data_IF_305903136153
#
_entry.id   IF_305903136153
#
_cell.length_a   1.000
_cell.length_b   1.000
_cell.length_c   1.000
_cell.angle_alpha   90.00
_cell.angle_beta   90.00
_cell.angle_gamma   90.00
#
_symmetry.space_group_name_H-M   'P 1'
#
loop_
_entity.id
_entity.type
_entity.pdbx_description
1 polymer ?
#
# COMPACT_ATOMS: atom_id res chain seq x y z
N UNK A 1 51.41 36.58 -8.27
CA UNK A 1 51.00 35.36 -8.47
C UNK A 1 50.99 35.14 -9.63
N UNK A 2 51.57 34.45 -10.66
CA UNK A 2 51.60 34.17 -11.87
C UNK A 2 49.92 33.59 -12.63
N UNK A 3 49.73 34.63 -14.08
CA UNK A 3 48.70 34.29 -15.10
C UNK A 3 49.06 33.12 -15.49
N UNK A 4 47.47 31.82 -15.45
CA UNK A 4 47.47 30.73 -16.09
C UNK A 4 47.22 30.87 -17.35
N UNK A 5 48.38 30.57 -18.59
CA UNK A 5 48.18 30.71 -19.52
C UNK A 5 47.87 29.17 -20.07
N UNK A 6 46.43 29.39 -21.22
CA UNK A 6 45.68 27.97 -21.04
C UNK A 6 46.43 27.75 -22.91
N UNK A 7 46.57 26.41 -23.19
CA UNK A 7 47.21 26.08 -24.47
C UNK A 7 46.25 25.13 -25.11
N UNK A 8 45.82 24.62 -26.44
CA UNK A 8 45.17 24.01 -26.72
C UNK A 8 45.55 22.73 -27.07
N UNK A 9 44.36 21.56 -26.67
CA UNK A 9 45.24 20.19 -27.12
C UNK A 9 44.22 19.95 -28.36
N UNK A 10 45.21 19.73 -28.94
CA UNK A 10 45.30 19.38 -30.65
C UNK A 10 44.44 17.90 -30.52
N UNK A 11 42.95 17.44 -31.22
CA UNK A 11 42.28 16.59 -31.58
C UNK A 11 43.04 15.52 -32.49
N UNK A 12 43.91 14.77 -33.05
CA UNK A 12 44.20 14.26 -33.89
C UNK A 12 43.65 13.26 -34.29
N UNK A 13 42.22 13.45 -35.11
CA UNK A 13 41.86 12.01 -35.38
C UNK A 13 42.76 11.36 -36.49
N UNK A 14 42.61 9.80 -35.76
CA UNK A 14 43.16 8.83 -36.72
C UNK A 14 42.17 7.91 -37.01
N UNK A 15 41.90 7.96 -37.82
CA UNK A 15 40.87 6.59 -38.57
C UNK A 15 41.67 5.62 -38.61
N UNK A 16 40.91 4.18 -37.70
CA UNK A 16 41.40 2.79 -37.88
C UNK A 16 40.25 2.29 -37.86
N UNK A 17 40.15 1.90 -39.55
CA UNK A 17 39.23 1.30 -39.87
C UNK A 17 39.47 -0.32 -39.55
N UNK A 18 38.63 -0.69 -38.00
CA UNK A 18 38.93 -2.46 -38.38
C UNK A 18 37.31 -2.94 -38.34
N UNK A 19 36.89 -3.43 -38.95
CA UNK A 19 35.91 -4.27 -39.41
C UNK A 19 36.41 -5.45 -38.83
N UNK A 20 35.82 -6.18 -37.95
CA UNK A 20 35.55 -7.36 -37.29
C UNK A 20 35.52 -7.17 -35.97
N UNK A 21 34.24 -6.49 -35.80
CA UNK A 21 33.55 -7.26 -34.37
C UNK A 21 32.84 -8.77 -34.56
N UNK A 22 33.71 -9.26 -33.46
CA UNK A 22 33.40 -11.11 -33.35
C UNK A 22 31.89 -11.08 -33.01
N UNK A 23 31.32 -11.99 -33.67
CA UNK A 23 30.02 -12.59 -33.09
C UNK A 23 29.73 -12.12 -31.96
N UNK A 24 31.03 -12.75 -31.07
CA UNK A 24 30.54 -13.13 -29.94
C UNK A 24 30.46 -11.96 -28.86
N UNK A 25 31.47 -10.62 -29.16
CA UNK A 25 31.53 -9.35 -29.05
C UNK A 25 30.14 -8.80 -29.21
N UNK A 26 29.42 -9.04 -29.99
CA UNK A 26 28.19 -8.44 -30.75
C UNK A 26 27.07 -9.11 -29.51
N UNK A 27 27.27 -10.12 -29.64
CA UNK A 27 26.14 -11.39 -28.58
C UNK A 27 26.54 -10.67 -27.30
N UNK A 28 27.64 -10.55 -26.58
CA UNK A 28 27.58 -10.55 -25.57
C UNK A 28 27.41 -8.55 -25.66
N UNK A 29 27.98 -7.76 -25.85
CA UNK A 29 27.62 -6.22 -26.06
C UNK A 29 26.10 -6.30 -26.38
N UNK A 30 25.05 -7.43 -27.00
CA UNK A 30 23.88 -7.73 -26.90
C UNK A 30 23.04 -7.81 -25.80
N UNK A 31 24.23 -8.89 -25.17
CA UNK A 31 23.19 -9.45 -23.77
C UNK A 31 23.38 -8.81 -22.34
N UNK A 32 24.56 -7.94 -22.43
CA UNK A 32 24.97 -6.90 -21.91
C UNK A 32 23.78 -5.71 -22.19
N UNK A 33 23.45 -5.27 -22.85
CA UNK A 33 22.22 -4.37 -23.10
C UNK A 33 20.74 -4.63 -23.10
N UNK A 34 21.03 -6.04 -23.10
CA UNK A 34 19.64 -6.82 -22.86
C UNK A 34 19.29 -7.08 -21.26
N UNK A 35 20.62 -7.33 -20.88
CA UNK A 35 20.39 -7.49 -19.07
C UNK A 35 21.02 -6.36 -18.50
N UNK A 36 21.44 -4.85 -19.22
CA UNK A 36 21.36 -3.84 -18.80
C UNK A 36 20.02 -2.69 -19.02
N UNK A 37 19.51 -3.54 -19.96
CA UNK A 37 17.63 -3.49 -19.75
C UNK A 37 17.14 -4.24 -18.66
N UNK A 38 17.44 -3.79 -17.63
CA UNK A 38 17.23 -4.17 -16.78
C UNK A 38 15.87 -2.81 -16.58
N UNK A 39 14.73 -3.12 -17.20
CA UNK A 39 13.83 -1.97 -17.18
C UNK A 39 14.01 -0.70 -16.46
N UNK A 40 14.32 0.15 -16.93
CA UNK A 40 13.82 1.68 -16.47
C UNK A 40 12.46 1.52 -16.44
N UNK A 41 11.79 0.92 -15.57
CA UNK A 41 10.57 0.83 -14.72
C UNK A 41 10.17 2.83 -14.42
N UNK A 42 10.05 3.17 -15.18
CA UNK A 42 9.40 4.72 -14.93
C UNK A 42 8.11 4.94 -14.36
N UNK A 43 7.99 4.63 -12.86
CA UNK A 43 7.35 4.81 -11.77
C UNK A 43 6.42 5.75 -11.87
N UNK A 44 5.10 5.93 -11.95
CA UNK A 44 4.47 7.27 -11.79
C UNK A 44 3.85 6.91 -10.41
N UNK A 45 3.91 8.54 -9.54
CA UNK A 45 3.18 8.93 -8.36
C UNK A 45 1.48 8.55 -8.36
N UNK A 46 1.07 8.04 -7.65
CA UNK A 46 -0.29 7.55 -6.60
C UNK A 46 -1.29 8.66 -7.15
N UNK A 47 -0.53 9.46 -6.84
CA UNK A 47 -2.07 11.05 -7.26
C UNK A 47 -1.75 11.29 -8.59
N UNK A 48 -0.75 10.77 -9.39
CA UNK A 48 -1.56 11.00 -10.91
C UNK A 48 -2.34 10.08 -12.11
N UNK A 49 -2.31 8.98 -10.91
CA UNK A 49 -4.06 7.88 -11.35
C UNK A 49 -4.43 8.63 -11.66
N UNK A 50 -5.53 8.49 -12.68
CA UNK A 50 -7.05 8.79 -12.66
C UNK A 50 -7.53 7.20 -13.72
N UNK A 51 -8.64 7.30 -14.05
CA UNK A 51 -9.66 6.28 -14.50
C UNK A 51 -9.08 5.52 -16.07
N UNK A 52 -8.47 6.78 -16.75
CA UNK A 52 -7.72 6.25 -17.68
C UNK A 52 -6.26 5.64 -18.00
N UNK A 53 -5.86 5.48 -16.82
CA UNK A 53 -4.28 4.96 -16.08
C UNK A 53 -4.37 3.35 -16.28
N UNK A 54 -4.75 2.60 -17.61
CA UNK A 54 -4.18 1.60 -17.75
C UNK A 54 -2.99 0.75 -17.80
N UNK A 55 -2.07 1.47 -17.88
CA UNK A 55 -0.54 0.99 -18.12
C UNK A 55 0.38 1.58 -17.23
N UNK A 56 -0.02 1.69 -16.10
CA UNK A 56 1.12 2.34 -14.96
C UNK A 56 1.80 1.11 -14.17
N UNK A 57 2.75 1.70 -13.62
CA UNK A 57 3.29 1.35 -12.68
C UNK A 57 3.51 2.16 -11.34
N UNK A 58 3.58 1.37 -10.46
CA UNK A 58 3.32 2.06 -9.08
C UNK A 58 4.90 1.24 -8.29
N UNK A 59 5.63 2.32 -7.20
CA UNK A 59 5.99 2.19 -6.39
C UNK A 59 5.19 2.60 -5.34
N UNK A 60 5.29 1.14 -4.23
CA UNK A 60 4.86 1.68 -2.47
C UNK A 60 5.04 0.96 -1.76
N UNK A 61 4.22 1.48 -0.76
CA UNK A 61 4.32 0.62 0.96
C UNK A 61 2.95 0.15 1.24
N UNK A 62 3.08 -1.35 1.40
CA UNK A 62 1.60 -1.61 2.03
C UNK A 62 1.63 -0.84 3.38
N UNK A 63 0.18 -0.04 3.66
CA UNK A 63 0.08 0.20 4.83
C UNK A 63 -0.76 -0.40 5.66
N UNK A 64 -1.98 -0.87 4.92
CA UNK A 64 -3.20 -1.43 5.60
C UNK A 64 -3.62 -2.67 4.97
N UNK A 65 -3.83 -3.99 5.42
CA UNK A 65 -4.49 -5.50 4.56
C UNK A 65 -5.46 -5.63 5.37
N UNK A 66 -6.97 -6.32 4.88
CA UNK A 66 -7.65 -6.57 5.40
C UNK A 66 -7.48 -8.39 5.35
N UNK A 67 -8.18 -9.41 5.84
CA UNK A 67 -7.64 -11.03 5.97
C UNK A 67 -8.42 -11.00 4.69
N UNK A 68 -7.68 -11.98 4.21
CA UNK A 68 -8.67 -12.70 3.04
C UNK A 68 -9.86 -13.11 3.19
N UNK A 69 -10.93 -12.63 2.73
CA UNK A 69 -12.32 -13.16 3.04
C UNK A 69 -12.71 -14.42 1.75
N UNK A 70 -13.40 -15.76 2.20
CA UNK A 70 -13.73 -16.00 1.63
C UNK A 70 -15.27 -16.60 1.66
N UNK A 71 -16.12 -16.82 0.54
CA UNK A 71 -17.23 -17.02 0.65
C UNK A 71 -17.90 -17.99 -0.03
N UNK A 72 -16.84 -18.62 -0.92
CA UNK A 72 -16.81 -20.11 -1.53
C UNK A 72 -15.45 -20.21 -1.89
N UNK A 73 -15.47 -21.24 -3.02
CA UNK A 73 -14.14 -21.80 -3.58
C UNK A 73 -13.32 -21.11 -4.07
N UNK A 74 -13.83 -20.62 -5.03
CA UNK A 74 -14.03 -19.47 -6.30
C UNK A 74 -13.87 -17.60 -5.89
N UNK A 75 -14.98 -17.80 -4.52
CA UNK A 75 -15.03 -16.19 -4.51
C UNK A 75 -13.97 -15.98 -3.20
N UNK A 76 -13.08 -15.00 -3.57
CA UNK A 76 -12.21 -14.57 -2.18
C UNK A 76 -12.26 -13.23 -2.30
N UNK A 77 -11.86 -12.30 -1.63
CA UNK A 77 -11.63 -10.51 -1.82
C UNK A 77 -10.58 -10.22 -0.36
N UNK A 78 -10.13 -9.32 -0.94
CA UNK A 78 -9.48 -8.62 -0.10
C UNK A 78 -8.98 -7.16 -0.58
N UNK A 79 -9.27 -6.25 0.59
CA UNK A 79 -8.72 -4.63 0.60
C UNK A 79 -7.24 -4.64 0.85
N UNK A 80 -6.68 -3.51 0.42
CA UNK A 80 -5.38 -3.17 1.32
C UNK A 80 -5.38 -1.69 0.66
N UNK A 81 -4.42 -1.14 1.49
CA UNK A 81 -4.27 0.65 1.54
C UNK A 81 -2.53 0.41 1.04
N UNK A 82 -2.19 0.90 -0.16
CA UNK A 82 -0.74 1.27 -0.62
C UNK A 82 -0.41 2.65 -0.18
N UNK A 83 0.77 2.94 -0.14
CA UNK A 83 1.48 4.79 -0.40
C UNK A 83 2.21 4.65 -0.78
N UNK A 84 2.72 5.38 -1.50
CA UNK A 84 3.82 6.32 -1.92
C UNK A 84 4.67 7.92 -1.37
N UNK A 85 5.48 8.44 -1.88
CA UNK A 85 5.48 9.77 -1.33
C UNK A 85 4.24 11.08 -1.65
N UNK A 86 3.69 10.59 -2.75
CA UNK A 86 2.57 11.51 -3.34
C UNK A 86 1.17 11.32 -2.49
N UNK A 87 1.21 10.05 -2.08
CA UNK A 87 -0.54 10.08 -1.08
C UNK A 87 -0.61 8.22 -0.92
N UNK A 88 -1.89 7.78 -0.98
CA UNK A 88 -2.27 6.51 -1.04
C UNK A 88 -3.74 6.00 -2.16
N UNK A 89 -3.62 5.17 -1.66
CA UNK A 89 -5.03 4.72 -3.03
C UNK A 89 -5.29 3.20 -2.40
N UNK A 90 -6.69 2.83 -2.14
CA UNK A 90 -6.65 1.37 -1.83
C UNK A 90 -6.73 0.61 -2.90
N UNK A 91 -6.64 -0.60 -2.76
CA UNK A 91 -6.01 -2.01 -3.34
C UNK A 91 -7.30 -2.85 -3.33
N UNK A 92 -8.15 -3.38 -4.63
CA UNK A 92 -8.92 -4.42 -4.44
C UNK A 92 -8.78 -5.77 -4.77
N UNK A 93 -8.68 -6.97 -4.40
CA UNK A 93 -8.13 -7.96 -5.09
C UNK A 93 -8.84 -9.34 -5.14
N UNK A 94 -9.73 -9.79 -6.38
CA UNK A 94 -10.83 -10.46 -6.16
C UNK A 94 -10.37 -12.18 -6.81
N UNK A 95 -11.24 -12.94 -5.80
CA UNK A 95 -10.61 -14.40 -6.64
C UNK A 95 -9.76 -15.15 -7.29
N UNK A 96 -9.22 -15.32 -7.91
CA UNK A 96 -7.65 -15.73 -8.34
C UNK A 96 -6.93 -14.45 -7.95
N UNK A 97 -6.96 -12.96 -8.16
CA UNK A 97 -6.15 -12.15 -8.18
C UNK A 97 -5.65 -12.09 -6.95
N UNK A 98 -6.89 -12.15 -5.69
CA UNK A 98 -6.68 -12.02 -4.56
C UNK A 98 -5.95 -13.46 -3.94
N UNK A 99 -5.88 -14.56 -4.68
CA UNK A 99 -5.17 -15.38 -3.88
C UNK A 99 -3.61 -15.40 -3.95
N UNK A 100 -3.38 -14.83 -5.23
CA UNK A 100 -1.82 -14.93 -6.03
C UNK A 100 -1.18 -13.70 -5.24
N UNK A 101 -1.78 -12.80 -4.91
CA UNK A 101 -1.37 -11.31 -4.51
C UNK A 101 -1.08 -11.42 -2.79
N UNK A 102 -2.24 -12.25 -2.12
CA UNK A 102 -2.07 -12.60 -0.59
C UNK A 102 -0.73 -12.19 -0.15
N UNK A 103 -0.06 -13.24 0.11
CA UNK A 103 1.32 -13.53 0.11
C UNK A 103 2.31 -12.17 0.34
N UNK A 104 2.24 -11.65 -1.21
CA UNK A 104 2.97 -10.52 -1.75
C UNK A 104 2.93 -9.13 -0.77
N UNK A 105 1.43 -8.87 -0.78
CA UNK A 105 0.71 -7.81 -0.31
C UNK A 105 0.91 -7.60 1.67
N UNK A 106 1.68 -7.45 2.03
CA UNK A 106 1.73 -7.95 3.63
C UNK A 106 1.82 -6.35 4.06
N UNK A 107 1.70 -6.30 5.30
CA UNK A 107 1.32 -4.98 6.25
C UNK A 107 3.08 -4.65 6.20
N UNK A 108 3.33 -3.25 5.88
CA UNK A 108 5.06 -3.14 5.85
C UNK A 108 5.54 -3.28 4.44
N UNK A 109 5.30 -4.11 3.93
CA UNK A 109 6.11 -4.47 2.83
C UNK A 109 6.23 -3.20 1.73
N UNK A 110 7.36 -3.10 0.78
CA UNK A 110 7.32 -2.32 -0.25
C UNK A 110 7.62 -3.25 -1.35
N UNK A 111 6.31 -2.38 -2.33
CA UNK A 111 5.97 -3.65 -3.14
C UNK A 111 5.66 -2.73 -4.85
N UNK A 112 6.10 -2.90 -6.30
CA UNK A 112 5.54 -2.63 -7.12
C UNK A 112 3.96 -3.03 -7.30
N UNK A 113 3.63 -2.02 -7.95
CA UNK A 113 2.02 -3.01 -9.15
C UNK A 113 2.39 -2.21 -10.35
N UNK A 114 2.16 -3.62 -11.16
CA UNK A 114 1.82 -2.70 -12.53
C UNK A 114 0.56 -3.20 -13.25
N UNK A 115 -0.15 -2.35 -13.75
CA UNK A 115 -1.42 -2.30 -14.78
C UNK A 115 -2.53 -2.62 -13.61
N UNK A 116 -3.83 -2.23 -13.96
CA UNK A 116 -4.68 -2.61 -13.20
C UNK A 116 -5.94 -1.57 -13.45
N UNK A 117 -7.24 -1.85 -13.46
CA UNK A 117 -8.28 -1.12 -13.25
C UNK A 117 -8.48 -0.61 -12.48
N UNK A 118 -8.30 1.26 -12.71
CA UNK A 118 -8.25 2.37 -12.02
C UNK A 118 -9.91 2.66 -11.98
N UNK A 119 -10.28 3.29 -10.89
CA UNK A 119 -12.06 3.34 -10.71
C UNK A 119 -12.20 4.09 -9.73
N UNK A 120 -13.29 4.79 -9.77
CA UNK A 120 -14.09 5.57 -8.90
C UNK A 120 -13.99 4.73 -7.34
N UNK A 121 -13.66 5.08 -5.94
CA UNK A 121 -13.65 4.74 -5.09
C UNK A 121 -15.00 4.68 -4.77
N UNK A 122 -15.97 3.89 -3.83
CA UNK A 122 -17.27 4.09 -3.29
C UNK A 122 -16.60 4.72 -2.09
N UNK A 123 -17.11 6.07 -2.12
CA UNK A 123 -16.59 6.81 -0.91
C UNK A 123 -17.45 7.00 0.43
N UNK A 124 -18.34 6.01 0.32
CA UNK A 124 -18.99 5.79 1.69
C UNK A 124 -17.72 4.62 2.52
N UNK A 125 -17.08 3.73 2.02
CA UNK A 125 -16.03 2.98 2.23
C UNK A 125 -14.60 3.21 2.10
N UNK A 126 -14.56 4.31 1.44
CA UNK A 126 -13.08 5.04 1.15
C UNK A 126 -12.19 5.34 2.32
N UNK A 127 -11.61 4.81 3.04
CA UNK A 127 -10.30 4.74 4.27
C UNK A 127 -9.44 5.70 3.52
N UNK A 128 -8.53 5.82 2.21
CA UNK A 128 -7.63 6.72 1.54
C UNK A 128 -8.44 7.77 0.98
N UNK A 129 -7.14 8.74 0.31
CA UNK A 129 -7.17 9.92 0.45
C UNK A 129 -7.93 10.22 -1.24
N UNK A 130 -7.17 9.46 -1.64
CA UNK A 130 -7.11 8.77 -3.18
C UNK A 130 -9.11 8.85 -3.20
N UNK A 131 -9.24 9.86 -4.39
CA UNK A 131 -10.88 9.40 -4.95
C UNK A 131 -11.29 8.05 -5.46
N UNK A 132 -9.80 6.90 -5.89
CA UNK A 132 -9.70 6.04 -6.74
C UNK A 132 -9.65 5.34 -6.24
N UNK A 133 -9.52 4.14 -6.41
CA UNK A 133 -8.91 2.60 -6.17
C UNK A 133 -8.67 1.99 -7.47
N UNK A 134 -7.71 0.93 -7.03
CA UNK A 134 -7.00 0.22 -8.22
C UNK A 134 -7.78 -1.20 -7.67
N UNK A 135 -8.53 -1.67 -9.15
CA UNK A 135 -9.05 -3.58 -8.91
C UNK A 135 -8.08 -3.86 -9.53
N UNK A 136 -7.30 -5.07 -9.44
CA UNK A 136 -6.17 -5.81 -9.66
C UNK A 136 -7.14 -6.69 -10.70
N UNK A 137 -6.31 -7.30 -12.01
CA UNK A 137 -7.12 -7.67 -12.85
C UNK A 137 -5.97 -8.64 -13.51
N UNK A 138 -6.00 -9.54 -14.27
CA UNK A 138 -5.04 -11.10 -14.63
C UNK A 138 -3.80 -10.65 -15.25
N UNK A 139 -4.12 -9.14 -16.07
CA UNK A 139 -2.73 -8.71 -16.54
C UNK A 139 -2.36 -7.58 -15.27
N UNK A 140 -2.46 -7.90 -14.04
CA UNK A 140 -1.90 -7.18 -13.07
C UNK A 140 -0.13 -7.04 -12.47
N UNK A 141 0.74 -7.02 -12.41
CA UNK A 141 1.67 -7.83 -11.57
C UNK A 141 2.42 -7.01 -10.55
N UNK A 142 2.74 -7.61 -9.70
CA UNK A 142 2.84 -7.76 -8.26
C UNK A 142 4.30 -7.76 -7.88
N UNK A 143 5.41 -7.29 -7.50
CA UNK A 143 6.71 -7.59 -6.86
C UNK A 143 7.06 -7.05 -5.81
N UNK A 144 7.40 -8.22 -4.81
CA UNK A 144 8.18 -7.20 -3.93
C UNK A 144 9.65 -6.79 -3.68
N UNK A 145 9.67 -5.62 -3.37
CA UNK A 145 11.19 -5.55 -3.44
C UNK A 145 11.55 -4.95 -2.01
N UNK A 146 13.25 -4.54 -1.80
CA UNK A 146 14.16 -4.62 -0.51
C UNK A 146 14.39 -3.43 -1.29
N UNK A 147 13.96 -2.18 -0.36
CA UNK A 147 14.52 -0.87 -0.04
C UNK A 147 14.31 0.08 0.94
N UNK A 148 15.90 -0.01 1.17
CA UNK A 148 15.73 0.75 2.78
C UNK A 148 15.93 2.25 2.77
N UNK A 149 15.69 3.14 1.11
CA UNK A 149 15.72 4.68 1.00
C UNK A 149 14.30 4.99 0.41
N UNK A 150 13.40 4.06 0.29
CA UNK A 150 11.94 4.11 0.07
C UNK A 150 11.14 3.60 1.13
N UNK A 151 11.02 5.03 2.10
CA UNK A 151 9.87 4.80 3.28
C UNK A 151 8.98 5.77 3.25
N UNK A 152 7.95 6.28 2.38
CA UNK A 152 6.77 6.76 2.63
C UNK A 152 5.98 6.86 3.95
N UNK A 153 5.61 7.71 4.45
CA UNK A 153 4.98 8.56 5.49
C UNK A 153 4.10 8.43 5.58
N UNK A 154 3.10 7.85 6.05
CA UNK A 154 1.66 7.96 6.28
C UNK A 154 0.95 9.05 6.79
N UNK A 155 0.28 9.63 5.68
CA UNK A 155 -1.07 10.60 5.93
C UNK A 155 -1.90 9.55 6.41
N UNK A 156 -2.41 9.63 8.01
CA UNK A 156 -3.61 8.98 7.96
C UNK A 156 -5.10 10.61 8.30
N UNK A 157 -6.00 9.62 7.84
CA UNK A 157 -7.47 10.52 7.41
C UNK A 157 -7.96 10.53 8.66
N UNK A 158 -7.28 11.24 9.67
CA UNK A 158 -7.97 11.27 11.32
C UNK A 158 -9.53 12.01 11.03
N UNK A 159 -10.23 11.70 11.88
CA UNK A 159 -11.69 11.42 12.07
C UNK A 159 -11.66 12.69 13.29
N UNK A 160 -12.05 13.77 13.91
CA UNK A 160 -12.45 13.85 15.10
C UNK A 160 -13.93 13.03 15.55
N UNK A 161 -13.65 12.27 17.01
CA UNK A 161 -14.81 11.92 17.21
C UNK A 161 -16.00 12.31 17.55
N UNK A 162 -16.70 13.93 17.15
CA UNK A 162 -17.97 14.37 17.25
C UNK A 162 -18.30 14.40 15.64
N UNK A 163 -17.50 13.89 14.77
CA UNK A 163 -18.21 13.95 13.32
C UNK A 163 -18.37 12.30 13.02
N UNK A 164 -17.84 11.49 13.63
CA UNK A 164 -18.25 9.75 13.64
C UNK A 164 -19.83 9.30 13.27
N UNK A 165 -20.22 10.17 14.38
CA UNK A 165 -21.90 10.04 14.08
C UNK A 165 -22.71 10.51 13.03
N UNK A 166 -21.99 11.11 12.43
CA UNK A 166 -22.36 11.54 10.85
C UNK A 166 -22.10 10.63 9.98
N UNK A 167 -21.05 9.48 10.27
CA UNK A 167 -20.79 8.30 9.44
C UNK A 167 -21.84 7.42 8.92
N UNK A 168 -22.12 6.85 8.00
CA UNK A 168 -22.84 5.40 7.86
C UNK A 168 -22.07 4.32 8.89
N UNK A 169 -22.94 3.27 9.29
CA UNK A 169 -22.75 2.02 9.81
C UNK A 169 -21.88 1.18 9.81
N UNK A 170 -20.90 0.70 10.04
CA UNK A 170 -19.79 -0.40 8.92
C UNK A 170 -18.60 0.76 8.39
N UNK A 171 -18.86 1.94 8.26
CA UNK A 171 -17.74 2.69 7.85
C UNK A 171 -16.46 2.68 8.62
N UNK A 172 -15.18 2.67 8.17
CA UNK A 172 -13.94 2.72 8.99
C UNK A 172 -13.63 4.20 9.48
N UNK A 173 -13.58 4.16 10.38
CA UNK A 173 -12.30 5.60 10.97
C UNK A 173 -11.25 5.55 11.54
N UNK A 174 -10.53 6.75 10.85
CA UNK A 174 -9.12 6.81 11.65
C UNK A 174 -9.57 7.45 13.13
N UNK A 175 -8.93 7.13 13.86
CA UNK A 175 -9.06 8.42 15.23
C UNK A 175 -8.25 8.45 16.35
N UNK A 176 -7.85 9.35 17.07
CA UNK A 176 -7.21 9.61 18.23
C UNK A 176 -7.65 10.15 18.83
N UNK A 177 -7.31 9.91 20.26
CA UNK A 177 -8.18 10.69 21.92
C UNK A 177 -7.43 9.75 22.53
N UNK A 178 -7.20 10.27 23.94
CA UNK A 178 -6.61 9.69 24.71
C UNK A 178 -7.95 8.68 25.59
N UNK A 179 -6.99 7.85 25.99
CA UNK A 179 -7.91 6.50 27.10
C UNK A 179 -8.28 7.16 28.15
N UNK A 180 -9.34 7.04 28.38
CA UNK A 180 -10.12 8.13 29.93
C UNK A 180 -10.95 6.76 30.05
N UNK A 181 -11.19 5.63 30.24
CA UNK A 181 -11.41 4.04 30.44
C UNK A 181 -11.05 2.59 29.78
N UNK A 182 -10.87 2.42 30.64
CA UNK A 182 -9.77 1.14 30.33
C UNK A 182 -10.41 -0.47 30.78
N UNK A 183 -10.93 -1.36 30.63
CA UNK A 183 -11.92 -1.90 31.41
C UNK A 183 -11.25 -3.34 31.38
N UNK A 184 -11.85 -4.73 31.97
CA UNK A 184 -10.72 -5.85 32.52
C UNK A 184 -11.10 -6.44 31.01
N UNK A 185 -10.34 -7.80 30.32
CA UNK A 185 -10.60 -8.44 29.31
C UNK A 185 -11.53 -9.37 29.73
N UNK A 186 -12.69 -9.46 28.87
CA UNK A 186 -13.60 -10.71 29.36
C UNK A 186 -13.61 -11.63 28.13
N UNK A 187 -14.14 -12.50 28.51
CA UNK A 187 -14.25 -13.88 27.41
C UNK A 187 -15.71 -14.07 27.37
N UNK A 188 -16.25 -13.96 26.15
CA UNK A 188 -17.72 -14.33 25.61
C UNK A 188 -17.74 -15.50 24.53
N UNK A 189 -18.70 -16.45 24.76
CA UNK A 189 -18.87 -17.71 23.98
C UNK A 189 -20.78 -16.85 23.00
N UNK A 190 -19.85 -17.19 21.73
CA UNK A 190 -21.03 -16.66 21.11
C UNK A 190 -22.12 -17.75 20.97
N UNK A 191 -23.25 -17.46 21.37
CA UNK A 191 -24.26 -18.30 21.51
C UNK A 191 -24.50 -18.97 20.33
N UNK A 192 -24.31 -18.01 19.02
CA UNK A 192 -24.92 -18.54 17.50
C UNK A 192 -24.22 -19.63 16.74
N UNK A 193 -22.54 -19.39 17.20
CA UNK A 193 -21.33 -20.02 16.91
C UNK A 193 -20.71 -20.90 17.78
N UNK A 194 -20.88 -21.08 19.40
CA UNK A 194 -19.87 -21.92 20.55
C UNK A 194 -18.40 -21.18 19.67
N UNK A 195 -17.99 -20.69 19.77
CA UNK A 195 -16.74 -19.71 19.61
C UNK A 195 -16.62 -18.86 20.31
N UNK A 196 -15.54 -19.13 21.24
CA UNK A 196 -15.13 -17.77 22.48
C UNK A 196 -14.31 -16.96 22.01
N UNK A 197 -14.52 -15.56 21.97
CA UNK A 197 -13.80 -14.60 21.93
C UNK A 197 -13.73 -13.58 22.91
N UNK A 198 -12.07 -13.14 22.98
CA UNK A 198 -12.01 -12.12 24.01
C UNK A 198 -12.79 -10.50 23.57
N UNK A 199 -12.71 -9.82 24.57
CA UNK A 199 -13.24 -8.33 24.51
C UNK A 199 -12.89 -7.50 25.54
N UNK A 200 -12.09 -6.75 25.39
CA UNK A 200 -11.72 -5.29 26.23
C UNK A 200 -12.42 -4.18 25.91
N UNK A 201 -13.04 -3.40 26.67
CA UNK A 201 -14.12 -2.20 26.24
C UNK A 201 -13.02 -1.20 26.93
N UNK A 202 -12.93 -0.31 25.98
CA UNK A 202 -12.32 1.05 26.81
C UNK A 202 -12.76 2.52 26.15
N UNK A 203 -12.94 3.26 26.77
CA UNK A 203 -13.51 4.65 25.99
C UNK A 203 -12.27 5.65 25.87
N UNK A 204 -12.28 6.27 24.53
CA UNK A 204 -11.78 7.17 24.10
C UNK A 204 -11.91 8.54 23.94
N UNK A 205 -11.56 9.59 24.32
CA UNK A 205 -11.53 10.99 24.38
C UNK A 205 -11.14 11.82 23.53
N UNK A 206 -11.17 12.69 22.51
CA UNK A 206 -10.15 13.67 21.91
C UNK A 206 -11.00 15.05 22.34
N UNK A 207 -10.43 16.29 21.44
CA UNK A 207 -11.03 17.93 22.21
C UNK A 207 -12.84 17.91 21.52
N UNK A 208 -13.33 17.01 20.77
CA UNK A 208 -14.46 17.14 20.54
C UNK A 208 -15.48 16.00 20.92
N UNK A 209 -15.09 15.10 21.58
CA UNK A 209 -15.79 14.22 22.04
C UNK A 209 -15.58 12.94 22.71
N UNK A 210 -16.08 11.97 23.92
CA UNK A 210 -16.19 10.77 23.27
C UNK A 210 -16.27 9.58 23.14
N UNK A 211 -15.92 8.18 22.83
CA UNK A 211 -16.62 6.89 22.50
C UNK A 211 -16.17 5.73 22.98
N UNK A 212 -17.09 4.99 22.69
CA UNK A 212 -16.73 3.65 23.49
C UNK A 212 -16.03 2.61 21.96
N UNK A 213 -14.99 2.13 22.55
CA UNK A 213 -14.33 1.07 21.32
C UNK A 213 -14.19 -0.05 21.95
N UNK A 214 -14.42 -1.22 21.68
CA UNK A 214 -14.34 -2.61 21.29
C UNK A 214 -13.12 -3.13 21.65
N UNK A 215 -11.97 -3.33 21.49
CA UNK A 215 -10.81 -4.43 21.18
C UNK A 215 -11.68 -6.23 21.35
N UNK A 216 -10.71 -6.84 20.32
CA UNK A 216 -11.56 -8.20 20.13
C UNK A 216 -10.23 -9.18 19.96
N UNK A 217 -10.29 -10.31 20.71
CA UNK A 217 -9.09 -11.50 20.46
C UNK A 217 -7.81 -11.14 20.59
N UNK A 218 -6.36 -11.39 19.44
CA UNK A 218 -5.48 -11.44 19.96
C UNK A 218 -5.15 -9.75 20.05
N UNK A 219 -5.52 -9.04 19.82
CA UNK A 219 -5.55 -7.41 20.04
C UNK A 219 -5.98 -6.95 21.46
N UNK A 220 -6.51 -7.64 22.31
CA UNK A 220 -7.15 -7.23 23.58
C UNK A 220 -5.66 -6.65 24.57
N UNK A 221 -4.73 -7.54 24.37
CA UNK A 221 -3.38 -7.06 24.83
C UNK A 221 -2.57 -6.15 24.13
N UNK A 222 -3.20 -5.59 23.25
CA UNK A 222 -2.17 -4.28 22.59
C UNK A 222 -2.08 -2.83 23.78
N UNK A 223 -0.84 -2.48 24.39
CA UNK A 223 -0.87 -1.49 25.04
C UNK A 223 -0.30 -0.22 25.04
N UNK A 224 -0.30 -0.09 23.45
CA UNK A 224 0.84 1.32 23.31
C UNK A 224 0.10 2.48 22.17
N UNK A 225 -0.41 2.05 21.30
CA UNK A 225 -1.45 2.84 20.29
C UNK A 225 -2.16 1.67 19.64
N UNK A 226 -3.64 2.18 19.50
CA UNK A 226 -4.38 1.14 18.72
C UNK A 226 -5.03 2.18 17.40
N UNK A 227 -4.35 1.40 16.48
CA UNK A 227 -4.56 1.51 15.19
C UNK A 227 -5.92 0.97 14.96
N UNK A 228 -7.16 1.86 15.00
CA UNK A 228 -8.74 1.28 15.00
C UNK A 228 -9.13 1.10 13.41
N UNK A 229 -8.16 0.52 12.64
CA UNK A 229 -8.53 0.54 11.10
C UNK A 229 -9.80 -0.61 10.58
N UNK A 230 -10.44 -1.35 12.04
CA UNK A 230 -11.04 -2.76 11.73
C UNK A 230 -12.80 -1.84 11.77
N UNK A 231 -14.02 -2.36 10.74
CA UNK A 231 -15.25 -2.07 10.86
C UNK A 231 -15.69 -2.21 12.54
N UNK A 232 -16.13 -1.56 12.85
CA UNK A 232 -16.74 -1.85 14.47
C UNK A 232 -18.41 -2.08 13.73
N UNK A 233 -18.44 -3.02 14.54
CA UNK A 233 -20.00 -3.64 14.18
C UNK A 233 -20.42 -2.54 15.89
N UNK A 234 -20.85 -1.29 15.62
CA UNK A 234 -22.25 -1.36 17.06
C UNK A 234 -23.23 -2.39 16.73
N UNK A 235 -23.85 -2.56 17.61
CA UNK A 235 -25.29 -3.41 18.25
C UNK A 235 -26.00 -1.84 18.85
#
# INVERSE_FOLDING_TARGET
>A
SLTLYKEPITTNSTTISNQTANESTKFIQTFIYHFFSVTNETYVDINSLNQNSTNFNIRCKVIYKSSLRQYSTNDKVFDAIVCDLSGDIIIVAFNEEAGRSDNIMTLKKNITIQSGDVRMVNQKFNSSQSIYEIRLIPSSIINSYKSASFNPVIKIKQHQIINIYNLFHGSHVDVQGTIVYDDETTANISQSTGQSHTRRPIKIKDDTGSMNVTIWNEKVNSKKTIFLSTPFLSF
#
